data_IF_688686219085
#
_entry.id   IF_688686219085
#
_cell.length_a   1.000
_cell.length_b   1.000
_cell.length_c   1.000
_cell.angle_alpha   90.00
_cell.angle_beta   90.00
_cell.angle_gamma   90.00
#
_symmetry.space_group_name_H-M   'P 1'
#
loop_
_entity.id
_entity.type
_entity.pdbx_description
1 polymer ?
#
# COMPACT_ATOMS: atom_id res chain seq x y z
N UNK A 1 10.55 3.29 2.70
CA UNK A 1 9.26 3.18 2.18
C UNK A 1 8.12 3.97 1.49
N UNK A 2 7.49 3.81 1.19
CA UNK A 2 6.68 5.09 0.78
C UNK A 2 5.63 4.63 0.85
N UNK A 3 4.46 4.98 1.83
CA UNK A 3 2.96 4.60 1.36
C UNK A 3 2.26 5.59 0.65
N UNK A 4 1.46 4.87 -0.37
CA UNK A 4 0.43 5.36 -0.88
C UNK A 4 -0.47 4.27 -1.33
N UNK A 5 -1.44 5.12 -1.66
CA UNK A 5 -2.67 4.57 -2.15
C UNK A 5 -3.17 4.39 -3.52
N UNK A 6 -3.15 3.94 -4.34
CA UNK A 6 -3.61 3.77 -6.03
C UNK A 6 -5.06 3.92 -5.72
N UNK A 7 -5.18 5.12 -6.52
CA UNK A 7 -6.90 5.27 -7.07
C UNK A 7 -7.51 4.78 -8.05
N UNK A 8 -8.00 3.98 -8.60
CA UNK A 8 -8.23 3.92 -10.13
C UNK A 8 -9.58 5.32 -10.40
N UNK A 9 -9.01 6.02 -11.55
CA UNK A 9 -9.97 7.10 -12.01
C UNK A 9 -10.56 6.83 -12.88
N UNK A 10 -10.35 6.18 -13.58
CA UNK A 10 -11.57 5.71 -14.77
C UNK A 10 -11.48 4.14 -15.04
N UNK A 11 -12.65 3.41 -15.19
CA UNK A 11 -12.75 2.11 -15.29
C UNK A 11 -14.07 2.16 -16.61
N UNK A 12 -13.19 1.42 -18.33
CA UNK A 12 -13.29 1.21 -19.69
C UNK A 12 -14.40 -0.25 -18.90
N UNK A 13 -15.43 0.67 -18.81
CA UNK A 13 -16.87 -0.56 -18.73
C UNK A 13 -17.30 -1.69 -19.80
N UNK A 14 -15.85 -2.60 -19.85
CA UNK A 14 -16.50 -3.96 -20.41
C UNK A 14 -17.81 -4.71 -19.53
N UNK A 15 -17.51 -4.01 -18.00
CA UNK A 15 -19.01 -4.75 -18.00
C UNK A 15 -20.26 -4.33 -17.99
N UNK A 16 -20.99 -4.58 -18.54
CA UNK A 16 -22.12 -3.76 -18.66
C UNK A 16 -23.00 -3.63 -17.58
N UNK A 17 -22.84 -2.42 -17.47
CA UNK A 17 -24.74 -1.59 -16.51
C UNK A 17 -24.50 -0.31 -16.42
N UNK A 18 -25.00 0.62 -17.80
CA UNK A 18 -24.63 2.02 -17.68
C UNK A 18 -24.85 3.05 -16.78
N UNK A 19 -23.73 4.44 -16.47
CA UNK A 19 -24.50 5.24 -15.88
C UNK A 19 -23.91 6.61 -17.14
N UNK A 20 -24.79 7.06 -18.40
CA UNK A 20 -24.42 8.24 -18.87
C UNK A 20 -24.72 9.31 -18.17
N UNK A 21 -24.06 9.97 -17.87
CA UNK A 21 -24.33 11.29 -17.00
C UNK A 21 -24.39 12.23 -18.33
N UNK A 22 -25.35 12.34 -18.46
CA UNK A 22 -25.89 13.62 -19.43
C UNK A 22 -26.06 14.61 -17.71
N UNK A 23 -25.35 15.56 -18.14
CA UNK A 23 -25.20 16.99 -17.97
C UNK A 23 -26.36 18.13 -18.65
N UNK A 24 -27.30 17.76 -18.19
CA UNK A 24 -28.81 18.88 -18.27
C UNK A 24 -28.27 20.14 -17.75
N UNK A 25 -27.97 21.06 -18.39
CA UNK A 25 -28.27 22.08 -18.05
C UNK A 25 -29.36 23.14 -17.91
N UNK A 26 -30.01 23.46 -16.67
CA UNK A 26 -30.93 24.41 -16.71
C UNK A 26 -30.41 26.32 -16.52
N UNK A 27 -30.13 26.99 -17.67
CA UNK A 27 -30.25 27.95 -17.33
C UNK A 27 -30.86 28.33 -16.34
N UNK A 28 -31.11 29.27 -15.00
CA UNK A 28 -32.04 29.86 -14.34
C UNK A 28 -31.49 31.18 -14.22
N UNK A 29 -31.82 32.48 -14.81
CA UNK A 29 -32.01 33.90 -14.76
C UNK A 29 -32.31 34.01 -13.40
N UNK A 30 -31.54 34.33 -11.89
CA UNK A 30 -32.30 35.44 -11.05
C UNK A 30 -31.38 36.60 -11.19
N UNK A 31 -32.44 37.71 -10.97
CA UNK A 31 -31.48 39.23 -10.99
C UNK A 31 -31.63 39.42 -9.77
N UNK A 32 -30.25 40.70 -9.73
CA UNK A 32 -30.14 41.23 -8.45
C UNK A 32 -31.00 41.82 -7.31
N UNK A 33 -30.50 41.73 -5.87
CA UNK A 33 -30.32 42.46 -4.96
C UNK A 33 -29.60 42.00 -3.66
N UNK A 34 -28.60 43.28 -3.59
CA UNK A 34 -27.56 43.68 -2.74
C UNK A 34 -28.03 43.58 -1.24
N UNK A 35 -27.57 42.82 -0.18
CA UNK A 35 -28.07 43.45 1.41
C UNK A 35 -26.53 42.41 2.13
N UNK A 36 -25.89 43.73 2.52
CA UNK A 36 -24.56 43.27 2.98
C UNK A 36 -24.44 42.83 4.53
N UNK A 37 -24.16 41.54 5.31
CA UNK A 37 -23.58 41.19 6.37
C UNK A 37 -22.84 40.39 6.66
N UNK A 38 -21.66 40.47 7.12
CA UNK A 38 -20.77 39.09 7.57
C UNK A 38 -21.14 37.62 7.74
N UNK A 39 -21.11 36.63 6.86
CA UNK A 39 -21.74 35.62 7.22
C UNK A 39 -20.69 34.35 7.42
N UNK A 40 -19.97 34.32 8.63
CA UNK A 40 -19.00 33.31 8.79
C UNK A 40 -19.07 32.01 7.54
N UNK A 41 -17.63 31.54 7.17
CA UNK A 41 -17.32 30.39 5.92
C UNK A 41 -17.61 29.27 6.94
N UNK A 42 -18.92 29.00 6.47
CA UNK A 42 -20.01 28.19 6.52
C UNK A 42 -19.22 26.92 5.56
N UNK A 43 -18.73 26.09 6.49
CA UNK A 43 -18.39 24.63 6.11
C UNK A 43 -19.62 24.42 4.77
N UNK A 44 -19.94 24.41 3.84
CA UNK A 44 -21.31 23.82 2.59
C UNK A 44 -21.70 22.05 2.96
N UNK A 45 -22.25 21.50 3.19
CA UNK A 45 -23.05 20.37 3.71
C UNK A 45 -22.78 19.00 3.18
N UNK A 46 -21.69 18.27 3.83
CA UNK A 46 -21.04 16.82 4.02
C UNK A 46 -22.02 16.24 4.15
N UNK A 47 -23.22 16.51 5.21
CA UNK A 47 -24.14 15.49 5.88
C UNK A 47 -25.53 15.59 4.91
N UNK A 48 -25.40 16.69 3.43
CA UNK A 48 -26.56 15.94 2.65
C UNK A 48 -26.39 15.07 1.33
N UNK A 49 -24.95 14.69 0.70
CA UNK A 49 -24.38 14.02 0.33
C UNK A 49 -24.42 12.61 0.77
N UNK A 50 -23.84 12.10 2.02
CA UNK A 50 -24.04 11.28 3.14
C UNK A 50 -25.31 10.30 2.31
N UNK A 51 -26.38 10.81 2.20
CA UNK A 51 -27.37 9.93 2.69
C UNK A 51 -28.09 9.22 1.40
N UNK A 52 -27.16 9.76 0.29
CA UNK A 52 -27.66 9.19 -0.72
C UNK A 52 -26.24 8.33 -1.52
N UNK A 53 -24.78 8.41 -1.26
CA UNK A 53 -23.65 7.12 -1.48
C UNK A 53 -24.25 5.69 -1.08
N UNK A 54 -24.22 4.85 -1.82
CA UNK A 54 -24.34 3.58 -1.58
C UNK A 54 -23.17 2.62 -2.65
N UNK A 55 -23.29 1.29 -2.30
CA UNK A 55 -22.47 0.56 -3.34
C UNK A 55 -21.12 -0.04 -2.31
N UNK A 56 -20.16 -0.77 -2.84
CA UNK A 56 -18.90 -1.25 -1.98
C UNK A 56 -17.49 -0.60 -3.03
N UNK A 57 -16.79 -0.53 -2.39
CA UNK A 57 -15.60 -0.21 -2.24
C UNK A 57 -14.55 -1.47 -2.23
N UNK A 58 -13.60 -1.67 -2.80
CA UNK A 58 -12.91 -2.82 -2.62
C UNK A 58 -11.34 -2.55 -2.95
N UNK A 59 -10.44 -2.90 -1.47
CA UNK A 59 -9.16 -2.14 -1.41
C UNK A 59 -8.83 -3.50 -1.05
N UNK A 60 -7.37 -3.51 -1.54
CA UNK A 60 -6.24 -4.42 -1.32
C UNK A 60 -5.03 -4.41 -1.61
N UNK A 61 -3.99 -4.60 -0.57
CA UNK A 61 -2.63 -4.41 -0.79
C UNK A 61 -1.75 -4.66 0.29
N UNK A 62 -0.98 -3.89 0.29
CA UNK A 62 -0.11 -3.88 1.79
C UNK A 62 -0.05 -4.16 2.65
N UNK A 63 0.43 -5.14 3.59
CA UNK A 63 0.38 -5.40 4.79
C UNK A 63 0.89 -4.22 5.71
N UNK A 64 1.65 -3.12 5.60
CA UNK A 64 2.26 -1.75 6.22
C UNK A 64 0.86 -0.85 6.06
N UNK A 65 0.06 -0.66 5.16
CA UNK A 65 -1.22 0.37 5.03
C UNK A 65 -1.99 -0.36 5.45
N UNK A 66 -2.51 -1.40 5.35
CA UNK A 66 -3.70 -2.26 5.45
C UNK A 66 -4.46 -1.74 7.18
N UNK A 67 -3.72 -1.97 7.94
CA UNK A 67 -3.96 -1.08 9.57
C UNK A 67 -4.67 0.98 9.30
N UNK A 68 -4.10 1.70 8.28
CA UNK A 68 -4.31 2.84 7.69
C UNK A 68 -5.74 2.28 6.55
N UNK A 69 -5.87 2.10 6.20
CA UNK A 69 -6.93 1.49 5.94
C UNK A 69 -8.07 1.33 5.93
N UNK A 70 -8.22 0.43 6.86
CA UNK A 70 -9.02 -0.22 7.66
C UNK A 70 -9.46 1.01 8.98
N UNK A 71 -8.75 1.82 9.70
CA UNK A 71 -9.14 2.66 10.36
C UNK A 71 -9.83 3.96 9.33
N UNK A 72 -9.35 4.29 8.19
CA UNK A 72 -10.11 4.96 7.72
C UNK A 72 -11.62 4.84 7.05
N UNK A 73 -11.90 3.34 6.58
CA UNK A 73 -12.57 2.44 6.23
C UNK A 73 -13.72 2.52 7.52
N UNK A 74 -13.19 2.63 8.62
CA UNK A 74 -14.20 2.69 9.89
C UNK A 74 -14.55 3.83 9.96
N UNK A 75 -14.06 5.13 9.79
CA UNK A 75 -14.22 6.43 9.50
C UNK A 75 -15.52 6.67 8.69
N UNK A 76 -15.13 6.28 7.51
CA UNK A 76 -15.80 6.54 6.28
C UNK A 76 -16.85 5.97 6.44
N UNK A 77 -16.77 5.01 7.05
CA UNK A 77 -18.37 4.30 7.23
C UNK A 77 -19.21 4.94 8.64
N UNK A 78 -18.81 5.77 8.93
CA UNK A 78 -19.31 6.31 10.34
C UNK A 78 -20.39 7.44 9.28
N UNK A 79 -19.64 8.22 8.29
CA UNK A 79 -19.91 9.07 7.80
C UNK A 79 -21.03 8.97 6.79
N UNK A 80 -20.81 7.67 5.85
CA UNK A 80 -21.12 6.90 4.86
C UNK A 80 -21.94 5.30 5.10
N UNK A 81 -22.83 5.60 5.61
CA UNK A 81 -23.38 3.74 5.89
C UNK A 81 -23.75 3.03 5.24
N UNK A 82 -24.19 3.66 4.48
CA UNK A 82 -24.35 2.87 2.86
C UNK A 82 -23.71 2.16 2.17
N UNK A 83 -22.75 2.63 2.45
CA UNK A 83 -21.29 2.09 1.49
C UNK A 83 -20.65 1.28 2.61
N UNK A 84 -20.23 0.42 1.77
CA UNK A 84 -19.77 -1.06 2.13
C UNK A 84 -18.36 -0.76 1.50
N UNK A 85 -17.34 -1.02 2.81
CA UNK A 85 -15.70 -0.43 2.26
C UNK A 85 -15.36 -2.29 2.71
N UNK A 86 -14.53 -2.93 2.12
CA UNK A 86 -13.80 -3.94 2.30
C UNK A 86 -12.31 -3.84 1.94
N UNK A 87 -11.44 -3.82 2.96
CA UNK A 87 -10.01 -3.82 2.92
C UNK A 87 -9.14 -5.29 2.97
N UNK A 88 -8.37 -5.62 2.38
CA UNK A 88 -7.97 -7.04 2.22
C UNK A 88 -6.21 -6.79 2.43
N UNK A 89 -5.85 -7.98 2.59
CA UNK A 89 -4.24 -8.17 3.02
C UNK A 89 -3.91 -9.21 1.17
N UNK A 90 -3.12 -8.80 0.59
CA UNK A 90 -2.10 -9.42 0.06
C UNK A 90 -0.89 -9.34 -0.49
N UNK A 91 -0.21 -8.42 0.28
CA UNK A 91 1.08 -7.69 -0.51
C UNK A 91 1.19 -6.57 -1.31
N UNK A 92 2.26 -5.33 -1.75
CA UNK A 92 1.82 -4.60 -2.63
C UNK A 92 1.92 -5.58 -3.73
N UNK A 93 2.82 -6.11 -4.10
CA UNK A 93 2.75 -6.68 -5.70
C UNK A 93 1.21 -8.03 -5.51
N UNK A 94 0.96 -8.60 -4.48
CA UNK A 94 -0.47 -9.08 -4.86
C UNK A 94 -1.58 -8.29 -5.11
N UNK A 95 -1.62 -6.98 -4.46
CA UNK A 95 -2.69 -6.37 -4.43
C UNK A 95 -2.62 -5.40 -6.27
N UNK A 96 -1.62 -5.22 -6.44
CA UNK A 96 -1.30 -4.72 -7.68
C UNK A 96 -1.88 -5.71 -9.00
N UNK A 97 -1.63 -6.89 -8.97
CA UNK A 97 -1.76 -8.25 -9.56
C UNK A 97 -3.59 -8.29 -9.68
N UNK A 98 -4.01 -7.58 -8.33
CA UNK A 98 -6.14 -7.78 -8.61
C UNK A 98 -6.39 -6.08 -9.43
N UNK A 99 -5.24 -5.12 -8.46
CA UNK A 99 -5.87 -4.01 -9.39
C UNK A 99 -5.60 -3.48 -10.50
N UNK A 100 -4.80 -4.03 -11.40
CA UNK A 100 -4.18 -3.78 -12.89
C UNK A 100 -5.21 -4.63 -13.65
N UNK A 101 -6.23 -5.34 -13.09
CA UNK A 101 -7.37 -5.81 -13.77
C UNK A 101 -8.63 -6.14 -13.26
N UNK A 102 -9.11 -4.87 -12.58
CA UNK A 102 -9.89 -4.15 -11.64
C UNK A 102 -10.98 -4.57 -10.98
N UNK A 103 -10.21 -5.59 -10.51
CA UNK A 103 -11.08 -6.31 -9.39
C UNK A 103 -10.90 -5.71 -8.11
N UNK A 104 -10.09 -4.39 -7.78
CA UNK A 104 -10.15 -4.10 -6.37
C UNK A 104 -10.51 -2.22 -7.06
N UNK A 105 -10.91 -1.55 -6.21
CA UNK A 105 -10.85 0.20 -6.47
C UNK A 105 -9.86 0.77 -5.92
N UNK A 106 -9.09 0.53 -4.83
CA UNK A 106 -8.27 0.97 -4.65
C UNK A 106 -6.70 0.15 -4.31
N UNK A 107 -5.45 0.33 -4.42
CA UNK A 107 -4.72 -0.54 -4.17
C UNK A 107 -3.34 -0.28 -3.09
N UNK A 108 -3.38 -0.86 -1.68
CA UNK A 108 -2.97 -0.13 -1.22
C UNK A 108 -0.86 -0.80 -1.47
N UNK A 109 -0.28 0.39 -1.26
CA UNK A 109 1.12 0.17 -1.87
C UNK A 109 2.54 0.43 -0.95
N UNK A 110 3.12 0.38 -0.74
CA UNK A 110 4.77 0.29 0.06
C UNK A 110 5.43 0.88 -0.95
N UNK A 111 5.41 0.43 -2.39
CA UNK A 111 6.18 0.75 -3.13
C UNK A 111 5.57 1.38 -4.60
N UNK A 112 6.14 1.99 -5.76
CA UNK A 112 5.31 2.58 -6.65
C UNK A 112 5.25 1.29 -7.90
N UNK A 113 4.46 1.43 -8.55
CA UNK A 113 3.86 0.43 -9.63
C UNK A 113 5.08 0.79 -10.75
N UNK A 114 6.34 0.34 -10.47
CA UNK A 114 7.13 0.64 -11.85
C UNK A 114 7.77 -0.48 -12.62
N UNK A 115 7.39 -1.84 -12.31
CA UNK A 115 7.43 -3.08 -12.80
C UNK A 115 6.78 -2.71 -14.47
N UNK A 116 7.53 -2.54 -15.36
CA UNK A 116 6.69 -2.81 -16.68
C UNK A 116 5.47 -4.12 -16.81
N UNK A 117 5.95 -4.85 -16.37
CA UNK A 117 4.77 -5.86 -16.25
C UNK A 117 3.18 -5.44 -15.65
N UNK A 118 3.68 -4.78 -14.70
CA UNK A 118 2.43 -4.16 -13.96
C UNK A 118 1.91 -2.90 -14.73
N UNK A 119 2.40 -2.02 -14.61
CA UNK A 119 2.20 -1.20 -15.50
C UNK A 119 1.42 -1.20 -16.77
N UNK A 120 2.08 -2.06 -17.72
CA UNK A 120 1.40 -2.59 -18.76
C UNK A 120 -0.19 -3.16 -18.88
N UNK A 121 -0.24 -4.58 -17.72
CA UNK A 121 -1.20 -5.01 -17.50
C UNK A 121 -2.15 -4.19 -17.03
N UNK A 122 -2.07 -3.05 -16.58
CA UNK A 122 -3.08 -1.63 -16.21
C UNK A 122 -3.44 -0.81 -17.43
N UNK A 123 -2.67 -0.98 -18.20
CA UNK A 123 -3.30 -0.25 -19.60
C UNK A 123 -3.75 -1.16 -20.70
N UNK A 124 -3.31 -2.11 -20.58
CA UNK A 124 -4.25 -3.48 -21.68
C UNK A 124 -5.58 -3.36 -20.56
N UNK A 125 -5.87 -4.15 -19.79
CA UNK A 125 -7.13 -3.33 -19.11
C UNK A 125 -7.55 -1.93 -19.03
N UNK A 126 -7.45 -1.44 -19.13
CA UNK A 126 -7.62 0.29 -19.30
C UNK A 126 -8.41 0.63 -17.99
N UNK A 127 -6.88 0.14 -17.24
CA UNK A 127 -7.04 1.32 -15.54
C UNK A 127 -6.11 2.14 -15.41
N UNK A 128 -6.91 3.26 -15.20
CA UNK A 128 -6.20 4.53 -14.99
C UNK A 128 -5.90 4.71 -13.51
N UNK A 129 -5.12 5.46 -13.34
CA UNK A 129 -4.84 5.18 -11.74
C UNK A 129 -4.04 6.87 -11.25
N UNK A 130 -4.26 7.12 -10.26
CA UNK A 130 -3.95 8.38 -9.48
C UNK A 130 -3.11 7.66 -8.02
N UNK A 131 -1.54 8.32 -8.06
CA UNK A 131 -1.06 7.92 -6.46
C UNK A 131 -1.07 8.95 -5.30
N UNK A 132 -1.94 8.48 -4.33
CA UNK A 132 -1.75 9.20 -2.95
C UNK A 132 -1.21 9.06 -2.16
N UNK A 133 0.06 9.85 -1.90
CA UNK A 133 1.35 9.35 -0.87
C UNK A 133 0.58 9.74 0.68
N UNK A 134 0.68 8.78 1.16
CA UNK A 134 0.12 8.41 3.04
C UNK A 134 1.76 8.88 3.44
N UNK A 135 2.54 8.77 3.48
CA UNK A 135 3.67 8.90 4.19
C UNK A 135 4.83 8.75 3.85
N UNK A 136 5.86 8.61 4.21
CA UNK A 136 7.21 7.65 4.25
C UNK A 136 7.73 7.32 5.64
N UNK A 137 8.30 5.67 5.66
CA UNK A 137 8.35 5.05 6.60
C UNK A 137 10.24 4.37 6.28
N UNK A 138 10.99 4.02 6.83
CA UNK A 138 12.25 3.35 6.78
C UNK A 138 12.20 2.39 7.58
N UNK A 139 12.70 1.10 7.02
CA UNK A 139 13.30 0.05 7.93
C UNK A 139 14.78 0.18 7.81
N UNK A 140 15.61 -0.06 8.87
CA UNK A 140 16.72 -0.24 8.95
C UNK A 140 17.06 -1.58 9.13
N UNK A 141 18.44 -2.07 8.83
CA UNK A 141 19.18 -3.71 8.93
C UNK A 141 20.16 -3.20 10.46
N UNK A 142 19.99 -3.97 11.14
CA UNK A 142 21.23 -3.11 12.49
C UNK A 142 21.95 -4.74 12.71
N UNK A 143 23.01 -4.38 12.75
CA UNK A 143 23.97 -5.43 13.50
C UNK A 143 24.63 -5.44 14.60
N UNK A 144 24.83 -6.35 15.89
CA UNK A 144 25.45 -6.48 16.64
C UNK A 144 26.50 -5.15 16.75
N UNK A 145 26.96 -4.08 17.72
CA UNK A 145 28.28 -3.24 17.48
C UNK A 145 29.53 -3.79 17.87
N UNK A 146 29.36 -5.02 18.21
CA UNK A 146 30.97 -5.95 18.43
C UNK A 146 31.11 -6.45 17.05
N UNK A 147 30.21 -6.54 16.11
CA UNK A 147 30.44 -6.64 14.89
C UNK A 147 30.66 -5.45 13.94
N UNK A 148 31.90 -5.51 14.37
CA UNK A 148 33.08 -3.82 13.87
C UNK A 148 33.30 -4.07 12.45
N UNK A 149 33.11 -5.17 11.66
CA UNK A 149 33.72 -5.51 10.72
C UNK A 149 32.67 -5.35 9.35
N UNK A 150 31.28 -5.23 9.88
CA UNK A 150 30.36 -4.91 8.80
C UNK A 150 29.92 -2.95 8.99
N UNK A 151 30.54 -2.72 7.71
CA UNK A 151 30.14 -1.38 7.73
C UNK A 151 28.68 -1.23 6.96
N UNK A 152 28.34 -2.03 6.13
CA UNK A 152 27.39 -1.82 5.25
C UNK A 152 27.00 -3.42 4.83
N UNK A 153 25.85 -3.61 4.53
CA UNK A 153 25.51 -4.96 3.89
C UNK A 153 24.39 -4.55 2.05
N UNK A 154 25.20 -5.21 0.90
CA UNK A 154 24.17 -5.09 0.00
C UNK A 154 22.54 -5.76 -0.15
N UNK A 155 22.01 -4.92 -0.50
CA UNK A 155 20.81 -6.00 -1.12
C UNK A 155 21.25 -7.45 -1.67
N UNK A 156 22.00 -7.66 -2.59
CA UNK A 156 22.35 -9.05 -2.48
C UNK A 156 23.30 -9.38 -1.47
N UNK A 157 23.89 -9.15 -0.38
CA UNK A 157 24.70 -9.72 0.89
C UNK A 157 22.77 -10.00 1.48
N UNK A 158 21.98 -9.06 1.88
CA UNK A 158 21.11 -9.46 2.92
C UNK A 158 19.72 -10.60 1.79
N UNK A 159 19.90 -10.49 0.46
CA UNK A 159 19.28 -11.55 0.04
C UNK A 159 20.03 -12.63 0.37
N UNK A 160 21.45 -12.68 0.17
CA UNK A 160 21.90 -14.22 0.05
C UNK A 160 21.44 -15.23 1.66
N UNK A 161 21.67 -13.67 2.52
CA UNK A 161 21.45 -14.29 4.21
C UNK A 161 19.85 -14.62 4.62
N UNK A 162 19.13 -13.82 3.80
CA UNK A 162 17.54 -13.97 4.43
C UNK A 162 16.65 -15.21 3.43
N UNK A 163 16.84 -14.93 1.93
CA UNK A 163 16.42 -16.12 0.91
C UNK A 163 16.10 -17.45 1.73
N UNK A 164 15.17 -18.09 1.56
CA UNK A 164 14.19 -19.29 1.92
C UNK A 164 15.75 -20.61 2.15
N UNK A 165 16.18 -20.47 0.54
CA UNK A 165 17.34 -21.33 0.63
C UNK A 165 18.48 -21.33 1.04
N UNK A 166 18.39 -20.31 2.16
CA UNK A 166 19.84 -19.88 2.29
C UNK A 166 20.07 -20.88 3.55
N UNK A 167 21.91 -21.51 3.06
CA UNK A 167 22.73 -22.22 4.20
C UNK A 167 23.45 -21.41 4.92
N UNK A 168 23.72 -19.88 4.84
CA UNK A 168 24.35 -19.23 5.39
C UNK A 168 24.01 -19.44 7.19
N UNK A 169 25.28 -19.69 8.13
CA UNK A 169 25.27 -19.70 9.13
C UNK A 169 26.99 -19.10 9.69
N UNK A 170 27.66 -18.25 8.62
CA UNK A 170 28.69 -17.32 9.45
C UNK A 170 29.16 -16.28 8.76
N UNK A 171 29.63 -15.52 9.16
CA UNK A 171 30.20 -14.28 8.28
C UNK A 171 30.93 -14.21 7.20
N UNK A 172 31.21 -14.96 7.70
CA UNK A 172 32.81 -15.26 6.11
C UNK A 172 32.23 -16.04 4.91
N UNK A 173 31.15 -16.53 4.95
CA UNK A 173 30.02 -16.71 4.19
C UNK A 173 29.22 -15.73 3.31
N UNK A 174 29.09 -14.55 3.46
CA UNK A 174 28.44 -13.49 3.09
C UNK A 174 29.58 -13.18 2.56
N UNK A 175 30.57 -12.69 3.20
CA UNK A 175 31.81 -11.12 2.38
C UNK A 175 33.17 -11.86 2.43
N UNK A 176 33.77 -11.69 1.51
CA UNK A 176 35.42 -12.34 1.70
C UNK A 176 35.49 -10.92 2.53
N UNK A 177 36.64 -11.66 3.42
CA UNK A 177 37.05 -10.66 4.56
C UNK A 177 36.49 -10.50 5.53
N UNK A 178 35.45 -10.93 5.60
CA UNK A 178 34.63 -11.54 6.99
C UNK A 178 35.38 -12.12 7.64
N UNK A 179 35.00 -12.24 9.38
CA UNK A 179 35.76 -13.32 10.27
C UNK A 179 34.71 -14.49 9.99
N UNK A 180 35.61 -15.60 10.75
CA UNK A 180 34.65 -17.55 11.11
C UNK A 180 34.02 -16.98 12.22
N UNK A 181 32.89 -16.01 12.13
CA UNK A 181 31.95 -16.06 13.37
C UNK A 181 30.81 -16.68 12.99
N UNK A 182 30.14 -17.42 13.66
CA UNK A 182 28.84 -17.91 13.74
C UNK A 182 27.68 -16.65 13.69
N UNK A 183 26.72 -16.46 12.59
CA UNK A 183 25.71 -15.87 12.78
C UNK A 183 24.67 -15.63 13.37
N UNK A 184 23.87 -14.67 13.88
CA UNK A 184 22.57 -15.25 14.14
C UNK A 184 21.77 -13.95 13.82
N UNK A 185 20.47 -14.70 13.53
CA UNK A 185 19.43 -13.99 13.01
C UNK A 185 18.29 -13.59 13.76
N UNK A 186 18.02 -11.92 13.32
CA UNK A 186 16.61 -11.50 14.51
C UNK A 186 16.02 -11.15 13.57
N UNK A 187 14.68 -11.22 13.85
CA UNK A 187 13.36 -10.02 13.14
C UNK A 187 12.09 -9.83 13.72
N UNK A 188 11.49 -9.23 12.95
CA UNK A 188 9.98 -9.38 13.43
C UNK A 188 9.32 -10.70 12.78
N UNK A 189 8.36 -11.29 13.74
CA UNK A 189 7.26 -12.15 13.34
C UNK A 189 6.92 -12.22 11.74
N UNK A 190 6.53 -13.19 11.29
CA UNK A 190 6.08 -13.39 9.90
C UNK A 190 4.26 -12.70 10.19
N UNK A 191 3.60 -11.84 11.09
CA UNK A 191 2.29 -11.57 11.54
C UNK A 191 2.97 -9.78 11.03
N UNK A 192 3.97 -9.51 10.91
CA UNK A 192 4.85 -8.51 10.53
C UNK A 192 4.81 -8.04 9.52
N UNK A 193 3.75 -6.36 9.25
CA UNK A 193 3.93 -5.87 7.77
C UNK A 193 5.39 -5.11 8.21
N UNK A 194 6.26 -5.18 9.05
CA UNK A 194 8.04 -5.05 8.34
C UNK A 194 8.65 -6.13 8.17
N UNK A 195 7.99 -7.38 8.09
CA UNK A 195 8.31 -8.55 7.86
C UNK A 195 8.45 -8.96 6.32
N UNK A 196 6.71 -8.42 6.20
CA UNK A 196 6.49 -8.75 4.92
C UNK A 196 7.28 -7.20 3.81
N UNK A 197 7.69 -6.52 4.15
CA UNK A 197 7.87 -5.50 3.23
C UNK A 197 9.40 -5.49 3.16
N UNK A 198 10.03 -6.26 4.16
CA UNK A 198 11.52 -6.69 4.36
C UNK A 198 11.89 -7.93 3.17
N UNK A 199 10.77 -8.91 3.23
CA UNK A 199 11.19 -9.76 2.19
C UNK A 199 10.58 -9.79 0.99
N UNK A 200 9.66 -8.86 0.58
CA UNK A 200 8.93 -8.39 -0.48
C UNK A 200 10.45 -7.59 -1.39
N UNK A 201 10.92 -6.78 -0.59
CA UNK A 201 12.52 -5.90 -1.15
C UNK A 201 13.73 -6.85 -1.25
N UNK A 202 13.54 -7.72 -0.43
CA UNK A 202 15.35 -8.20 -0.48
C UNK A 202 15.11 -9.24 -0.87
N UNK A 203 13.80 -10.52 -0.80
CA UNK A 203 13.88 -11.48 -1.05
C UNK A 203 12.65 -11.61 -2.74
N UNK A 204 12.01 -10.35 -2.88
CA UNK A 204 11.47 -10.26 -4.51
C UNK A 204 9.98 -10.85 -3.85
N UNK A 205 9.62 -11.61 -2.79
CA UNK A 205 8.22 -11.93 -2.53
C UNK A 205 8.09 -11.49 -1.33
N UNK A 206 6.59 -11.35 -0.79
CA UNK A 206 6.38 -10.93 0.57
C UNK A 206 6.30 -12.74 1.37
N UNK A 207 6.32 -12.71 2.84
CA UNK A 207 6.34 -13.72 3.38
C UNK A 207 7.66 -14.93 2.67
N UNK A 208 8.74 -14.77 1.78
CA UNK A 208 9.47 -15.28 1.10
C UNK A 208 10.83 -14.65 2.32
N UNK A 209 11.27 -15.82 3.08
CA UNK A 209 12.41 -15.84 4.05
C UNK A 209 12.50 -17.42 4.74
N UNK A 210 13.96 -17.35 5.27
CA UNK A 210 14.59 -18.40 5.93
C UNK A 210 13.70 -18.77 7.51
N UNK A 211 13.19 -19.81 7.81
CA UNK A 211 12.78 -19.89 9.08
C UNK A 211 13.43 -20.12 10.27
N UNK A 212 15.03 -20.11 10.19
CA UNK A 212 15.60 -20.33 11.01
C UNK A 212 16.30 -18.97 11.71
N UNK A 213 15.71 -17.93 11.80
CA UNK A 213 15.91 -17.17 13.04
C UNK A 213 14.83 -16.83 14.44
N UNK A 214 15.41 -15.95 14.87
CA UNK A 214 14.66 -15.63 16.04
C UNK A 214 13.68 -14.42 16.05
N UNK A 215 12.29 -14.58 16.37
CA UNK A 215 11.44 -13.76 15.32
C UNK A 215 11.00 -12.73 17.08
N UNK A 216 10.52 -11.65 16.92
CA UNK A 216 9.85 -10.91 17.78
C UNK A 216 8.65 -10.26 16.89
N UNK A 217 7.96 -10.00 18.17
CA UNK A 217 6.45 -9.39 18.07
C UNK A 217 6.49 -8.09 18.31
N UNK A 218 7.53 -7.52 19.34
CA UNK A 218 8.09 -6.54 19.48
C UNK A 218 8.67 -5.53 18.25
N UNK A 219 8.62 -5.00 17.20
CA UNK A 219 9.19 -4.24 15.82
C UNK A 219 9.86 -2.31 16.23
#
# INVERSE_FOLDING_TARGET
>A
VLYKLMLALERSTKRGRGLIITIGLPVILIMMACASSPSEEGAAPVAESASKLKGTIEIDGSSTVYPISEAVAEEFNKVFPKVRVNVGVSGTGGGFKRFTVGETDISDASRLMKNPKETSKARENGVTYDELRLGTDGVSVMVNPDNNFVECLTVKELKAIWNPESTITNWNQVQSGFPDQKMRLYGPDSDSGTFDYFTEEINGEAQASRADYTASADD
#
